data_IF_267545825843
#
_entry.id   IF_267545825843
#
_cell.length_a   1.000
_cell.length_b   1.000
_cell.length_c   1.000
_cell.angle_alpha   90.00
_cell.angle_beta   90.00
_cell.angle_gamma   90.00
#
_symmetry.space_group_name_H-M   'P 1'
#
loop_
_entity.id
_entity.type
_entity.pdbx_description
1 polymer ?
#
# COMPACT_ATOMS: atom_id res chain seq x y z
N UNK A 1 16.53 7.75 6.77
CA UNK A 1 15.27 7.84 5.90
C UNK A 1 14.74 6.09 6.38
N UNK A 2 13.25 6.36 7.14
CA UNK A 2 12.40 4.95 7.44
C UNK A 2 11.17 5.01 7.25
N UNK A 3 11.37 3.98 6.41
CA UNK A 3 9.27 3.65 5.83
C UNK A 3 8.81 2.58 6.33
N UNK A 4 7.55 2.45 6.64
CA UNK A 4 6.91 1.28 6.92
C UNK A 4 5.31 1.01 6.24
N UNK A 5 5.36 0.17 5.41
CA UNK A 5 4.15 -0.28 4.72
C UNK A 5 2.81 -0.55 5.50
N UNK A 6 1.49 -0.27 4.70
CA UNK A 6 0.66 -0.67 5.36
C UNK A 6 -0.65 -0.60 4.24
N UNK A 7 -0.88 -2.20 4.05
CA UNK A 7 -2.26 -2.38 3.24
C UNK A 7 -3.68 -2.39 4.09
N UNK A 8 -4.37 -1.40 3.90
CA UNK A 8 -5.78 -1.63 4.96
C UNK A 8 -6.71 -2.08 3.24
N UNK A 9 -7.61 -2.89 4.28
CA UNK A 9 -8.77 -3.08 3.65
C UNK A 9 -9.75 -2.14 3.20
N UNK A 10 -9.88 -2.00 1.74
CA UNK A 10 -10.94 -1.03 1.25
C UNK A 10 -12.12 -1.08 1.97
N UNK A 11 -12.81 -2.57 2.09
CA UNK A 11 -14.05 -3.21 2.12
C UNK A 11 -14.22 -3.46 3.66
N UNK A 12 -13.45 -3.36 4.67
CA UNK A 12 -13.84 -3.78 5.87
C UNK A 12 -14.88 -2.57 6.25
N UNK A 13 -15.41 -3.54 7.12
CA UNK A 13 -16.66 -2.27 8.00
C UNK A 13 -16.52 -1.16 8.42
N UNK A 14 -14.98 -1.44 9.11
CA UNK A 14 -15.07 -0.37 9.49
C UNK A 14 -14.44 1.15 8.85
N UNK A 15 -14.29 0.74 7.37
CA UNK A 15 -13.81 1.62 6.73
C UNK A 15 -14.96 2.01 5.56
N UNK A 16 -15.79 1.00 5.41
CA UNK A 16 -16.54 1.46 4.39
C UNK A 16 -17.03 2.47 4.34
N UNK A 17 -18.12 3.01 5.19
CA UNK A 17 -18.64 4.33 5.59
C UNK A 17 -17.61 5.75 4.98
N UNK A 18 -16.34 5.26 4.73
CA UNK A 18 -15.48 6.65 4.41
C UNK A 18 -15.13 6.25 2.83
N UNK A 19 -14.99 4.76 2.63
CA UNK A 19 -14.58 4.66 1.34
C UNK A 19 -15.35 4.80 0.07
N UNK A 20 -16.35 4.29 0.88
CA UNK A 20 -17.75 4.69 -0.66
C UNK A 20 -17.90 5.60 -0.64
N UNK A 21 -17.90 6.70 0.13
CA UNK A 21 -17.20 8.02 -0.51
C UNK A 21 -16.04 9.00 -1.37
N UNK A 22 -15.51 8.23 -0.71
CA UNK A 22 -13.69 8.86 -1.04
C UNK A 22 -13.02 7.60 -1.28
N UNK A 23 -12.48 7.54 -2.41
CA UNK A 23 -11.49 6.99 -2.76
C UNK A 23 -9.98 7.47 -1.97
N UNK A 24 -9.85 5.97 -1.26
CA UNK A 24 -7.98 6.02 -0.27
C UNK A 24 -8.35 6.97 0.71
N UNK A 25 -9.84 6.76 1.12
CA UNK A 25 -9.82 7.38 2.49
C UNK A 25 -9.04 6.40 3.64
N UNK A 26 -9.53 5.14 3.28
CA UNK A 26 -8.74 4.37 4.72
C UNK A 26 -7.10 4.52 4.16
N UNK A 27 -6.36 4.81 3.28
CA UNK A 27 -5.11 4.81 2.95
C UNK A 27 -4.63 5.91 3.84
N UNK A 28 -5.18 6.95 3.46
CA UNK A 28 -4.82 8.35 4.00
C UNK A 28 -4.93 7.68 5.90
N UNK A 29 -5.80 7.50 6.38
CA UNK A 29 -6.72 7.16 7.45
C UNK A 29 -5.42 6.19 8.21
N UNK A 30 -4.94 5.67 7.62
CA UNK A 30 -3.38 4.54 7.69
C UNK A 30 -1.82 5.10 7.77
N UNK A 31 -1.90 6.55 6.67
CA UNK A 31 -1.06 6.85 6.71
C UNK A 31 -0.27 7.65 8.35
N UNK A 32 -1.83 8.52 8.45
CA UNK A 32 -1.87 9.29 9.39
C UNK A 32 -1.87 8.60 10.95
N UNK A 33 -2.20 6.90 11.12
CA UNK A 33 -2.27 6.24 11.95
C UNK A 33 -0.52 5.85 12.40
N UNK A 34 0.20 5.80 11.04
CA UNK A 34 1.81 5.25 11.02
C UNK A 34 2.32 6.53 11.59
N UNK A 35 2.05 7.55 10.70
CA UNK A 35 2.77 8.73 11.13
C UNK A 35 3.00 8.87 12.65
N UNK A 36 1.45 9.05 13.86
CA UNK A 36 1.20 9.02 14.97
C UNK A 36 2.25 8.00 15.45
N UNK A 37 2.04 6.39 15.19
CA UNK A 37 2.97 5.55 16.11
C UNK A 37 4.25 6.11 16.32
N UNK A 38 4.77 6.69 15.00
CA UNK A 38 6.43 6.48 14.37
C UNK A 38 6.79 8.17 15.11
N UNK A 39 6.13 9.07 15.90
CA UNK A 39 5.99 10.50 16.03
C UNK A 39 7.62 10.55 16.57
N UNK A 40 7.70 9.72 17.71
CA UNK A 40 9.33 9.81 18.52
C UNK A 40 10.54 9.68 17.43
N UNK A 41 10.36 8.65 15.89
CA UNK A 41 11.52 8.78 15.14
C UNK A 41 12.11 10.10 14.77
N UNK A 42 11.18 11.45 14.66
CA UNK A 42 11.43 13.17 14.38
C UNK A 42 12.64 13.30 15.72
N UNK A 43 11.95 12.88 16.87
CA UNK A 43 13.10 13.62 18.25
C UNK A 43 14.16 12.79 17.51
N UNK A 44 14.61 11.20 16.97
CA UNK A 44 16.11 11.23 16.61
C UNK A 44 16.60 11.42 15.52
N UNK A 45 15.97 12.50 14.53
CA UNK A 45 16.50 12.92 13.56
C UNK A 45 16.33 12.06 12.42
N UNK A 46 15.08 11.34 12.45
CA UNK A 46 14.92 10.55 11.17
C UNK A 46 13.99 11.01 10.67
N UNK A 47 13.71 10.93 9.26
CA UNK A 47 12.50 11.52 8.12
C UNK A 47 12.43 10.05 8.24
N UNK A 48 10.56 9.93 8.48
CA UNK A 48 9.68 8.66 8.54
C UNK A 48 8.72 9.21 7.26
N UNK A 49 8.38 8.50 6.71
CA UNK A 49 7.29 8.31 5.86
C UNK A 49 6.63 6.91 5.41
N UNK A 50 4.92 7.21 6.05
CA UNK A 50 4.21 6.05 5.35
C UNK A 50 4.32 5.43 4.24
N UNK A 51 3.81 3.98 3.84
CA UNK A 51 3.67 3.84 2.69
C UNK A 51 2.54 2.97 3.38
N UNK A 52 1.33 4.03 2.57
CA UNK A 52 0.39 3.50 3.12
C UNK A 52 -1.11 2.73 1.63
N UNK A 53 -1.53 1.86 1.56
CA UNK A 53 -2.06 1.28 0.42
C UNK A 53 -3.78 0.31 0.70
N UNK A 54 -4.68 0.75 -0.17
CA UNK A 54 -5.78 0.27 0.02
C UNK A 54 -5.90 -1.18 -0.67
N UNK A 55 -6.34 -2.41 -0.20
CA UNK A 55 -6.43 -3.56 -1.06
C UNK A 55 -7.13 -3.39 -2.72
N UNK A 56 -7.94 -2.67 -2.74
CA UNK A 56 -8.18 -2.14 -4.25
C UNK A 56 -7.55 -1.57 -4.69
N UNK A 57 -6.01 -0.84 -4.49
CA UNK A 57 -5.13 -0.42 -5.23
C UNK A 57 -4.82 1.36 -5.12
N UNK A 58 -6.17 2.09 -4.13
CA UNK A 58 -5.53 3.47 -3.89
C UNK A 58 -4.09 3.86 -3.07
N UNK A 59 -3.55 4.83 -3.17
CA UNK A 59 -2.34 5.47 -2.38
C UNK A 59 -2.56 6.26 -1.72
N UNK A 60 -1.92 6.32 -0.62
CA UNK A 60 -2.00 7.34 0.20
C UNK A 60 -1.46 8.83 -0.07
N UNK A 61 -1.79 10.35 -0.13
CA UNK A 61 -1.36 11.12 -0.44
C UNK A 61 0.55 10.93 -0.69
N UNK A 62 0.96 10.91 1.39
CA UNK A 62 2.12 10.68 1.20
C UNK A 62 3.14 9.70 0.66
N UNK A 63 2.55 8.17 0.40
CA UNK A 63 2.91 7.00 -0.58
C UNK A 63 3.31 8.15 -1.98
N UNK A 64 2.11 8.09 -2.54
CA UNK A 64 1.97 8.66 -4.13
C UNK A 64 3.49 9.70 -4.12
N UNK A 65 3.84 10.84 -3.42
CA UNK A 65 5.01 11.84 -3.14
C UNK A 65 5.98 11.10 -3.05
N UNK A 66 6.03 10.11 -2.31
CA UNK A 66 7.74 9.34 -2.00
C UNK A 66 8.04 8.68 -2.95
N UNK A 67 6.52 8.02 -3.65
CA UNK A 67 7.16 6.91 -5.14
C UNK A 67 7.46 7.62 -6.12
N UNK A 68 6.88 8.84 -6.06
CA UNK A 68 6.66 9.79 -7.58
C UNK A 68 8.45 10.30 -7.01
N UNK A 69 8.85 10.79 -5.95
CA UNK A 69 10.39 11.24 -5.81
C UNK A 69 11.21 10.39 -6.37
N UNK A 70 11.18 9.02 -5.96
CA UNK A 70 11.76 8.04 -6.06
C UNK A 70 11.77 7.59 -7.81
N UNK A 71 10.51 7.44 -8.82
CA UNK A 71 10.16 7.64 -9.56
C UNK A 71 11.13 8.76 -10.81
N UNK A 72 11.01 9.56 -9.99
CA UNK A 72 11.83 10.61 -11.00
C UNK A 72 13.44 10.55 -10.71
N UNK A 73 14.01 9.98 -10.17
CA UNK A 73 15.07 10.23 -9.49
C UNK A 73 16.03 8.83 -10.54
N UNK A 74 14.93 7.65 -10.85
CA UNK A 74 14.85 6.14 -11.36
C UNK A 74 15.80 6.61 -12.58
N UNK A 75 14.43 7.70 -13.41
CA UNK A 75 14.37 8.04 -14.50
C UNK A 75 15.58 8.68 -14.50
N UNK A 76 16.33 9.67 -13.61
CA UNK A 76 17.53 10.30 -13.93
C UNK A 76 18.61 9.34 -13.76
N UNK A 77 18.69 8.39 -13.00
CA UNK A 77 19.81 7.59 -13.07
C UNK A 77 19.91 6.43 -14.09
N UNK A 78 18.90 6.01 -14.35
CA UNK A 78 18.75 5.06 -15.35
C UNK A 78 18.86 5.36 -17.26
N UNK A 79 18.61 6.58 -17.34
CA UNK A 79 18.14 7.16 -18.60
C UNK A 79 16.83 6.73 -18.93
N UNK A 80 16.05 5.76 -18.62
CA UNK A 80 14.98 5.34 -18.77
C UNK A 80 13.42 5.64 -18.40
N UNK A 81 12.65 6.81 -19.47
CA UNK A 81 11.71 6.94 -19.25
C UNK A 81 10.61 6.33 -18.55
N UNK A 82 10.74 5.09 -18.79
CA UNK A 82 9.45 3.89 -18.08
C UNK A 82 9.97 3.58 -16.54
N UNK A 83 10.64 4.16 -16.09
CA UNK A 83 11.44 3.58 -15.35
C UNK A 83 10.60 3.75 -13.65
N UNK A 84 9.59 4.89 -13.40
CA UNK A 84 8.84 5.28 -12.88
C UNK A 84 7.49 4.41 -13.06
N UNK A 85 7.39 4.24 -14.20
CA UNK A 85 6.09 3.46 -14.40
C UNK A 85 6.33 1.69 -14.02
N UNK A 86 7.54 1.08 -13.70
CA UNK A 86 7.71 -0.10 -13.92
C UNK A 86 8.20 -0.22 -12.29
N UNK A 87 8.56 1.15 -11.38
CA UNK A 87 8.24 0.83 -10.16
C UNK A 87 6.81 1.30 -9.77
N UNK A 88 6.01 1.82 -10.00
CA UNK A 88 4.26 1.81 -9.83
C UNK A 88 4.05 0.17 -10.04
N UNK A 89 3.93 -0.56 -10.56
CA UNK A 89 3.44 -1.78 -11.48
C UNK A 89 4.04 -2.82 -10.45
N UNK A 90 5.29 -3.03 -10.06
CA UNK A 90 6.48 -4.07 -9.23
C UNK A 90 5.24 -3.20 -7.64
N UNK A 91 4.98 -2.18 -7.12
CA UNK A 91 4.31 -2.12 -6.21
C UNK A 91 2.86 -2.12 -6.12
N UNK A 92 2.25 -2.33 -7.08
CA UNK A 92 0.94 -2.77 -7.18
C UNK A 92 0.89 -4.29 -7.54
N UNK A 93 1.98 -4.70 -8.24
CA UNK A 93 1.30 -6.78 -8.09
C UNK A 93 1.83 -7.38 -6.78
N UNK A 94 3.10 -6.46 -6.08
CA UNK A 94 3.38 -7.06 -4.32
C UNK A 94 1.99 -6.88 -3.59
N UNK A 95 1.14 -5.66 -4.01
CA UNK A 95 -0.11 -5.25 -3.06
C UNK A 95 -1.16 -6.66 -3.54
N UNK A 96 -1.06 -7.21 -4.89
CA UNK A 96 -1.67 -8.12 -5.18
C UNK A 96 -1.76 -9.09 -5.04
N UNK A 97 -0.45 -9.29 -4.83
CA UNK A 97 0.27 -10.71 -4.39
C UNK A 97 -0.34 -11.27 -2.95
N UNK A 98 0.05 -10.04 -1.97
CA UNK A 98 -0.23 -9.86 -0.63
C UNK A 98 -1.98 -10.20 -0.51
N UNK A 99 -2.74 -9.50 -1.13
CA UNK A 99 -4.32 -9.86 -0.79
C UNK A 99 -4.06 -11.08 -1.44
N UNK A 100 -3.74 -11.91 -2.44
CA UNK A 100 -4.37 -13.08 -2.75
C UNK A 100 -3.89 -14.21 -1.77
N UNK A 101 -2.44 -13.94 -1.18
CA UNK A 101 -1.76 -14.58 0.19
C UNK A 101 -3.11 -14.71 1.33
N UNK A 102 -3.32 -13.61 1.42
CA UNK A 102 -4.20 -13.33 2.80
C UNK A 102 -5.73 -13.74 2.32
N UNK A 103 -6.36 -13.92 1.26
CA UNK A 103 -7.66 -15.03 0.65
C UNK A 103 -7.27 -16.52 0.95
N UNK A 104 -5.93 -16.78 -0.02
CA UNK A 104 -5.53 -17.76 0.75
C UNK A 104 -5.64 -18.52 1.94
N UNK A 105 -4.98 -17.83 2.71
CA UNK A 105 -4.67 -18.06 3.81
C UNK A 105 -5.83 -18.11 4.46
N UNK A 106 -7.06 -18.22 4.07
CA UNK A 106 -8.52 -17.92 4.97
C UNK A 106 -9.13 -19.70 4.34
N UNK A 107 -8.65 -20.24 3.26
CA UNK A 107 -9.05 -21.18 3.09
C UNK A 107 -8.69 -22.20 3.99
N UNK A 108 -10.36 -23.24 3.85
CA UNK A 108 -9.66 -24.78 5.23
C UNK A 108 -8.38 -25.40 4.01
N UNK A 109 -7.30 -25.57 5.18
CA UNK A 109 -5.99 -26.53 4.33
C UNK A 109 -6.70 -28.28 4.20
N UNK A 110 -6.63 -28.05 2.86
CA UNK A 110 -6.82 -29.80 2.29
C UNK A 110 -8.41 -29.97 1.94
N UNK A 111 -9.33 -29.21 1.35
CA UNK A 111 -10.88 -29.66 0.64
C UNK A 111 -10.48 -29.45 -0.77
N UNK A 112 -10.25 -30.53 -1.25
CA UNK A 112 -10.45 -30.57 -3.08
C UNK A 112 -12.00 -30.06 -3.23
N UNK A 113 -11.46 -29.10 -4.39
CA UNK A 113 -12.99 -28.57 -4.21
C UNK A 113 -13.74 -29.70 -5.50
N UNK A 114 -14.59 -30.15 -4.43
CA UNK A 114 -15.89 -30.75 -5.25
C UNK A 114 -16.61 -30.37 -6.00
N UNK A 115 -16.12 -30.15 -7.12
CA UNK A 115 -16.98 -29.84 -8.47
C UNK A 115 -18.23 -29.71 -8.46
N UNK A 116 -19.32 -28.88 -8.09
CA UNK A 116 -20.41 -29.01 -8.21
C UNK A 116 -21.00 -29.27 -9.70
N UNK A 117 -21.46 -30.52 -9.58
CA UNK A 117 -22.05 -31.21 -10.96
C UNK A 117 -23.34 -30.78 -11.04
#
# INVERSE_FOLDING_TARGET
MIWDATCVDTLAISYISKTSQTCGAAAEDASVRKRKKYEGLSAQNFIFNPLAFETLGPWAKDTKDVLGTIGDRLISCSGNPRASSYLRQRVAIAIQRGNAASMLGTLPQGEEFEGLD
#
